data_IF_111009286398
#
_entry.id   IF_111009286398
#
_cell.length_a   1.000
_cell.length_b   1.000
_cell.length_c   1.000
_cell.angle_alpha   90.00
_cell.angle_beta   90.00
_cell.angle_gamma   90.00
#
_symmetry.space_group_name_H-M   'P 1'
#
loop_
_entity.id
_entity.type
_entity.pdbx_description
1 polymer ?
#
# COMPACT_ATOMS: atom_id res chain seq x y z
N UNK A 1 -27.98 -34.36 17.92
CA UNK A 1 -29.36 -33.02 16.77
C UNK A 1 -28.51 -31.78 16.75
N UNK A 2 -27.59 -31.92 15.51
CA UNK A 2 -27.31 -30.84 15.02
C UNK A 2 -28.65 -29.31 14.02
N UNK A 3 -29.07 -28.31 14.86
CA UNK A 3 -29.80 -27.28 14.19
C UNK A 3 -29.25 -26.70 13.41
N UNK A 4 -29.31 -27.03 11.54
CA UNK A 4 -28.92 -26.29 11.02
C UNK A 4 -30.08 -25.17 10.92
N UNK A 5 -29.20 -23.63 11.37
CA UNK A 5 -30.14 -22.90 11.00
C UNK A 5 -29.71 -21.96 9.15
N UNK A 6 -30.47 -22.11 8.62
CA UNK A 6 -30.47 -21.31 7.41
C UNK A 6 -30.78 -20.12 7.48
N UNK A 7 -30.07 -19.21 7.79
CA UNK A 7 -30.09 -17.80 7.33
C UNK A 7 -30.29 -17.20 6.02
N UNK A 8 -31.54 -17.06 5.49
CA UNK A 8 -32.18 -17.08 4.40
C UNK A 8 -31.92 -14.83 4.55
N UNK A 9 -31.42 -14.55 3.68
CA UNK A 9 -30.95 -13.01 4.13
C UNK A 9 -31.99 -12.88 2.86
N UNK A 10 -32.92 -11.30 3.52
CA UNK A 10 -33.40 -10.75 2.77
C UNK A 10 -33.10 -9.79 1.61
N UNK A 11 -33.68 -9.39 0.16
CA UNK A 11 -32.92 -9.31 -0.71
C UNK A 11 -32.35 -7.47 -0.38
N UNK A 12 -33.07 -6.84 0.39
CA UNK A 12 -32.76 -5.47 0.81
C UNK A 12 -31.02 -6.00 1.84
N UNK A 13 -31.23 -6.74 2.40
CA UNK A 13 -29.50 -7.06 3.87
C UNK A 13 -28.64 -7.14 2.25
N UNK A 14 -29.10 -8.40 1.46
CA UNK A 14 -28.04 -8.42 0.09
C UNK A 14 -27.71 -7.31 -0.76
N UNK A 15 -28.66 -6.31 -0.86
CA UNK A 15 -28.31 -5.02 -1.69
C UNK A 15 -27.39 -4.19 -1.08
N UNK A 16 -28.06 -3.87 0.67
CA UNK A 16 -27.04 -3.48 1.46
C UNK A 16 -25.10 -3.73 1.82
N UNK A 17 -25.33 -4.92 1.59
CA UNK A 17 -24.36 -6.11 1.96
C UNK A 17 -23.08 -5.82 0.71
N UNK A 18 -24.13 -5.83 -0.77
CA UNK A 18 -23.39 -5.21 -2.01
C UNK A 18 -22.93 -3.48 -2.17
N UNK A 19 -23.61 -3.31 -1.03
CA UNK A 19 -23.15 -1.95 -1.56
C UNK A 19 -22.40 -1.20 -0.50
N UNK A 20 -21.91 -1.93 0.64
CA UNK A 20 -20.56 -1.81 1.86
C UNK A 20 -19.55 -2.54 1.01
N UNK A 21 -19.92 -3.07 0.24
CA UNK A 21 -18.76 -3.88 0.04
C UNK A 21 -18.00 -3.36 -1.86
N UNK A 22 -18.73 -2.82 -2.07
CA UNK A 22 -18.59 -2.00 -3.13
C UNK A 22 -17.37 -0.33 -2.61
N UNK A 23 -18.34 -0.02 -1.93
CA UNK A 23 -17.46 1.43 -1.03
C UNK A 23 -15.94 0.71 -0.85
N UNK A 24 -15.95 -0.58 0.37
CA UNK A 24 -14.78 -0.89 0.67
C UNK A 24 -13.71 -1.33 -0.49
N UNK A 25 -13.89 -1.69 -1.72
CA UNK A 25 -12.96 -1.84 -2.84
C UNK A 25 -13.10 -0.52 -3.41
N UNK A 26 -13.82 -0.07 -3.62
CA UNK A 26 -13.45 1.20 -4.37
C UNK A 26 -12.49 2.48 -3.25
N UNK A 27 -12.97 2.12 -2.20
CA UNK A 27 -11.62 3.10 -0.60
C UNK A 27 -9.92 2.53 -1.45
N UNK A 28 -10.14 0.97 -1.16
CA UNK A 28 -8.91 0.07 -1.42
C UNK A 28 -8.48 0.65 -2.67
N UNK A 29 -9.25 0.62 -4.15
CA UNK A 29 -8.62 1.36 -5.29
C UNK A 29 -8.30 2.07 -5.73
N UNK A 30 -9.11 3.39 -4.56
CA UNK A 30 -8.19 4.84 -4.50
C UNK A 30 -7.62 4.83 -4.09
N UNK A 31 -7.13 4.58 -2.63
CA UNK A 31 -5.90 4.39 -1.87
C UNK A 31 -4.60 3.42 -2.64
N UNK A 32 -4.96 2.33 -3.34
CA UNK A 32 -3.81 2.13 -4.40
C UNK A 32 -3.30 2.78 -5.32
N UNK A 33 -4.22 3.55 -5.62
CA UNK A 33 -4.25 4.36 -7.01
C UNK A 33 -2.96 5.35 -6.84
N UNK A 34 -3.21 6.19 -6.01
CA UNK A 34 -2.82 7.30 -4.72
C UNK A 34 -1.46 6.75 -4.51
N UNK A 35 -1.07 5.60 -4.00
CA UNK A 35 -0.05 5.51 -3.24
C UNK A 35 0.91 5.03 -4.73
N UNK A 36 0.50 4.34 -5.82
CA UNK A 36 0.83 3.91 -7.08
C UNK A 36 1.81 5.87 -7.69
N UNK A 37 0.61 6.20 -8.07
CA UNK A 37 1.02 7.64 -8.47
C UNK A 37 2.32 8.21 -7.69
N UNK A 38 2.10 8.20 -6.49
CA UNK A 38 2.93 9.23 -5.42
C UNK A 38 4.65 8.76 -5.73
N UNK A 39 4.21 7.14 -6.03
CA UNK A 39 5.71 6.24 -6.10
C UNK A 39 6.22 6.88 -7.28
N UNK A 40 5.62 6.95 -8.52
CA UNK A 40 5.55 7.00 -9.80
C UNK A 40 6.21 8.57 -10.16
N UNK A 41 5.93 9.30 -8.83
CA UNK A 41 6.56 11.09 -9.06
C UNK A 41 7.59 11.03 -8.53
N UNK A 42 8.04 9.78 -7.92
CA UNK A 42 9.67 9.57 -7.32
C UNK A 42 10.60 9.41 -8.26
N UNK A 43 11.93 9.96 -8.12
CA UNK A 43 12.81 10.04 -9.06
C UNK A 43 12.85 8.42 -9.46
N UNK A 44 14.24 8.16 -10.44
CA UNK A 44 14.16 6.32 -10.92
C UNK A 44 14.80 5.94 -9.22
N UNK A 45 15.54 5.94 -8.58
CA UNK A 45 16.61 6.27 -7.65
C UNK A 45 16.75 7.02 -6.46
N UNK A 46 15.72 7.17 -5.79
CA UNK A 46 15.73 8.54 -4.75
C UNK A 46 16.45 7.87 -3.69
N UNK A 47 16.78 9.11 -2.83
CA UNK A 47 16.97 8.85 -1.27
C UNK A 47 16.13 8.76 -0.37
N UNK A 48 16.53 8.96 0.74
CA UNK A 48 15.79 8.62 1.68
C UNK A 48 15.26 9.86 2.12
N UNK A 49 15.28 11.04 1.99
CA UNK A 49 15.11 12.67 2.14
C UNK A 49 13.76 12.43 1.04
N UNK A 50 14.14 12.55 -0.26
CA UNK A 50 12.81 12.34 -1.55
C UNK A 50 11.72 11.55 -1.06
N UNK A 51 12.33 10.19 -0.65
CA UNK A 51 11.00 9.56 -0.44
C UNK A 51 10.04 9.67 0.77
N UNK A 52 10.42 10.09 1.68
CA UNK A 52 10.20 10.78 2.89
C UNK A 52 8.98 12.07 2.31
N UNK A 53 9.75 12.81 1.58
CA UNK A 53 8.97 14.37 1.11
C UNK A 53 7.92 14.06 0.53
N UNK A 54 8.35 13.00 -0.76
CA UNK A 54 7.12 12.77 -1.54
C UNK A 54 6.24 11.40 -1.27
N UNK A 55 6.22 10.50 -0.75
CA UNK A 55 5.44 9.71 0.09
C UNK A 55 4.69 9.90 1.49
N UNK A 56 5.39 11.26 2.08
CA UNK A 56 4.80 11.75 3.19
C UNK A 56 4.75 10.64 4.52
N UNK A 57 6.15 9.45 4.91
CA UNK A 57 5.79 8.61 5.25
C UNK A 57 6.70 9.17 6.48
N UNK A 58 7.07 8.54 7.28
CA UNK A 58 7.86 8.56 8.79
C UNK A 58 9.26 7.87 8.67
N UNK A 59 9.86 8.21 9.51
CA UNK A 59 11.47 7.03 9.32
C UNK A 59 11.07 5.56 9.45
N UNK A 60 10.15 5.50 10.62
CA UNK A 60 10.01 4.19 10.79
C UNK A 60 8.81 3.55 10.14
N UNK A 61 8.05 4.25 9.09
CA UNK A 61 7.69 3.47 7.87
C UNK A 61 8.79 3.15 6.83
N UNK A 62 9.33 4.25 6.65
CA UNK A 62 10.58 3.87 5.62
C UNK A 62 12.00 2.95 5.65
N UNK A 63 11.92 2.89 7.37
CA UNK A 63 12.67 1.36 7.93
C UNK A 63 12.08 -0.06 7.65
N UNK A 64 10.88 0.10 7.78
CA UNK A 64 10.15 -1.10 7.73
C UNK A 64 9.87 -1.83 6.15
N UNK A 65 9.38 -0.83 5.34
CA UNK A 65 9.60 -0.96 3.61
C UNK A 65 11.14 -1.28 3.36
N UNK A 66 12.07 -0.81 3.98
CA UNK A 66 13.46 -1.41 3.81
C UNK A 66 13.87 -2.38 4.18
N UNK A 67 13.03 -3.05 5.72
CA UNK A 67 13.35 -4.13 6.35
C UNK A 67 12.60 -5.55 4.88
N UNK A 68 11.47 -4.75 4.15
CA UNK A 68 10.39 -5.48 3.73
C UNK A 68 10.61 -5.77 1.83
N UNK A 69 11.89 -5.19 1.78
CA UNK A 69 12.39 -5.26 0.26
C UNK A 69 12.73 -3.72 -0.61
N UNK A 70 12.74 -2.88 0.46
CA UNK A 70 12.90 -1.91 -0.37
C UNK A 70 14.84 -1.53 -0.20
N UNK A 71 15.18 -2.13 -0.95
CA UNK A 71 17.07 -2.75 -0.75
C UNK A 71 17.48 -1.10 -1.34
N UNK A 72 18.50 -0.71 -0.25
CA UNK A 72 19.27 0.45 -0.29
C UNK A 72 20.64 -0.32 -0.92
N UNK A 73 21.12 0.35 -2.02
CA UNK A 73 21.93 0.71 -2.86
C UNK A 73 23.04 1.81 -2.49
N UNK A 74 23.98 1.83 -2.34
CA UNK A 74 25.41 2.73 -2.90
C UNK A 74 25.69 2.96 -3.98
N UNK A 75 25.60 4.60 -4.29
CA UNK A 75 25.69 5.11 -5.35
C UNK A 75 26.59 6.16 -5.38
N UNK A 76 27.82 5.90 -6.17
CA UNK A 76 29.12 7.05 -6.48
C UNK A 76 29.54 6.97 -5.16
N UNK A 77 29.96 8.47 -4.85
CA UNK A 77 30.32 9.02 -3.52
C UNK A 77 29.67 8.79 -2.28
N UNK A 78 29.28 6.96 -1.94
CA UNK A 78 28.42 7.00 -0.52
C UNK A 78 27.42 7.55 -0.51
N UNK A 79 26.54 7.51 -1.95
CA UNK A 79 25.11 8.04 -1.81
C UNK A 79 24.23 6.78 -1.22
N UNK A 80 23.16 6.64 -0.44
CA UNK A 80 22.49 5.91 -0.01
C UNK A 80 21.27 6.01 -1.43
N UNK A 81 20.37 5.42 -2.53
CA UNK A 81 19.63 5.09 -3.25
C UNK A 81 18.70 3.83 -2.91
N UNK A 82 17.32 3.95 -3.34
CA UNK A 82 16.26 2.84 -3.43
C UNK A 82 15.93 3.03 -4.64
N UNK A 83 16.01 1.93 -5.49
CA UNK A 83 15.26 2.17 -7.13
C UNK A 83 13.33 1.87 -6.42
N UNK A 84 12.49 2.61 -7.03
CA UNK A 84 11.27 3.11 -7.33
C UNK A 84 10.60 1.77 -7.37
N UNK A 85 10.97 0.85 -8.11
CA UNK A 85 10.31 -0.69 -8.31
C UNK A 85 10.78 -1.35 -6.65
N UNK A 86 11.88 -1.23 -5.68
CA UNK A 86 11.72 -1.61 -4.59
C UNK A 86 11.01 -1.08 -3.99
N UNK A 87 10.60 0.33 -3.70
CA UNK A 87 9.96 0.48 -3.04
C UNK A 87 8.30 0.38 -3.17
N UNK A 88 7.86 0.30 -4.18
CA UNK A 88 6.85 -0.46 -4.89
C UNK A 88 6.30 -1.83 -3.75
N UNK A 89 7.67 -2.57 -4.73
CA UNK A 89 7.46 -4.13 -4.00
C UNK A 89 7.35 -4.18 -2.87
N UNK A 90 8.07 -3.36 -1.57
CA UNK A 90 8.02 -3.18 -0.35
C UNK A 90 6.16 -2.73 0.04
N UNK A 91 5.65 -1.81 -0.24
CA UNK A 91 4.70 -1.45 -0.24
C UNK A 91 3.81 -2.87 -0.48
N UNK A 92 3.39 -3.55 -1.88
CA UNK A 92 2.72 -4.51 -1.76
C UNK A 92 2.77 -5.55 -0.62
N UNK A 93 4.13 -5.76 -0.18
CA UNK A 93 4.44 -6.70 0.79
C UNK A 93 3.85 -6.37 1.90
N UNK A 94 3.80 -4.95 2.53
CA UNK A 94 3.62 -4.68 3.74
C UNK A 94 1.99 -4.28 3.44
N UNK A 95 1.52 -4.58 3.02
CA UNK A 95 0.00 -3.90 3.10
C UNK A 95 -0.38 -2.39 3.61
N UNK A 96 1.04 -1.58 3.73
CA UNK A 96 0.62 -0.46 4.35
C UNK A 96 0.04 0.45 3.22
N UNK A 97 -0.88 0.94 3.68
CA UNK A 97 -1.77 2.40 3.58
C UNK A 97 -0.95 3.72 3.79
N UNK A 98 -0.84 5.04 3.05
CA UNK A 98 -0.37 5.97 2.96
C UNK A 98 -1.20 7.79 2.31
#
# INVERSE_FOLDING_TARGET
>A
MAIKVELILSDEVKRDLINEAKRELEEEFEERLNLVSRILDLPPAPNKSEIRKILKISDSTLDHLIANGATPMIWGENTIRIERANILKAFDNTKIKI
#
